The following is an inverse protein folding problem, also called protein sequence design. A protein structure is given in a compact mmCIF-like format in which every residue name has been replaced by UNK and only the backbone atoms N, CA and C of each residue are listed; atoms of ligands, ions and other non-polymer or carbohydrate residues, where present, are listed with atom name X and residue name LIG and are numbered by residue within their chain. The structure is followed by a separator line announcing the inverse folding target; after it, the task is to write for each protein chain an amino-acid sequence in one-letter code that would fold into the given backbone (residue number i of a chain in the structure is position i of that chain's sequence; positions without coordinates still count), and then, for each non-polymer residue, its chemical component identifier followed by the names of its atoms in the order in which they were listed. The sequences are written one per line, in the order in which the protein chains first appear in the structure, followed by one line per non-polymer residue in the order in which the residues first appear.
data_IF_774724471184
#
_entry.id   IF_774724471184
#
_cell.length_a   1.000
_cell.length_b   1.000
_cell.length_c   1.000
_cell.angle_alpha   90.00
_cell.angle_beta   90.00
_cell.angle_gamma   90.00
#
_symmetry.space_group_name_H-M   'P 1'
#
loop_
_entity.id
_entity.type
_entity.pdbx_description
1 polymer ?
2 non-polymer ?
3 non-polymer ?
4 non-polymer ?
5 non-polymer ?
6 water ?
#
# COMPACT_ATOMS: atom_id res chain seq x y z
N UNK A 3 17.09 17.00 4.43
CA UNK A 3 16.07 15.95 4.26
C UNK A 3 15.37 15.64 5.57
N UNK A 4 15.00 16.68 6.31
CA UNK A 4 14.33 16.50 7.59
C UNK A 4 12.81 16.49 7.42
N UNK A 5 12.16 15.39 7.82
CA UNK A 5 10.71 15.33 7.65
C UNK A 5 10.00 16.19 8.67
N UNK A 6 8.85 16.71 8.28
CA UNK A 6 7.94 17.41 9.19
C UNK A 6 6.55 16.84 8.96
N UNK A 7 5.61 17.06 9.89
CA UNK A 7 4.25 16.54 9.70
C UNK A 7 3.61 16.88 8.36
N UNK A 8 3.99 18.01 7.75
CA UNK A 8 3.45 18.38 6.43
C UNK A 8 3.72 17.36 5.34
N UNK A 9 4.74 16.52 5.54
CA UNK A 9 5.11 15.47 4.58
C UNK A 9 4.19 14.23 4.62
N UNK A 10 3.30 14.17 5.60
CA UNK A 10 2.28 13.13 5.70
C UNK A 10 2.83 11.73 5.90
N UNK A 11 3.99 11.60 6.54
CA UNK A 11 4.56 10.29 6.83
C UNK A 11 3.86 9.63 8.01
N UNK A 12 3.40 8.41 7.80
CA UNK A 12 2.74 7.67 8.88
C UNK A 12 3.35 6.28 9.06
N UNK A 13 3.12 5.67 10.23
CA UNK A 13 3.69 4.37 10.55
C UNK A 13 2.68 3.55 11.30
N UNK A 14 2.65 2.24 11.05
CA UNK A 14 1.81 1.36 11.84
C UNK A 14 2.37 1.14 13.24
N UNK A 15 1.50 1.00 14.23
CA UNK A 15 1.98 0.66 15.57
C UNK A 15 2.81 -0.63 15.56
N UNK A 16 2.43 -1.56 14.69
CA UNK A 16 3.05 -2.87 14.59
C UNK A 16 4.40 -2.86 13.88
N UNK A 17 4.80 -1.70 13.37
CA UNK A 17 6.05 -1.57 12.62
C UNK A 17 7.22 -1.39 13.57
N UNK A 18 7.35 -0.18 14.10
CA UNK A 18 8.33 0.08 15.15
C UNK A 18 8.07 -0.76 16.41
N UNK A 19 6.83 -1.21 16.60
CA UNK A 19 6.52 -2.08 17.74
C UNK A 19 6.78 -3.56 17.54
N UNK A 20 7.28 -3.96 16.37
CA UNK A 20 7.60 -5.37 16.13
C UNK A 20 8.68 -5.87 17.08
N UNK A 21 8.36 -6.94 17.82
CA UNK A 21 9.29 -7.45 18.83
C UNK A 21 10.38 -8.36 18.25
N UNK A 22 10.30 -8.67 16.97
CA UNK A 22 11.36 -9.44 16.33
C UNK A 22 11.10 -10.94 16.22
N UNK A 23 9.91 -11.39 16.60
CA UNK A 23 9.57 -12.80 16.40
C UNK A 23 9.44 -13.10 14.92
N UNK A 24 10.06 -14.19 14.47
CA UNK A 24 9.96 -14.61 13.09
C UNK A 24 9.72 -16.14 13.07
N UNK A 25 9.59 -16.78 11.89
CA UNK A 25 9.22 -18.21 11.91
C UNK A 25 10.25 -19.12 12.58
N UNK A 26 11.46 -18.60 12.81
CA UNK A 26 12.53 -19.39 13.41
C UNK A 26 13.15 -18.68 14.60
N UNK A 27 12.45 -17.69 15.16
CA UNK A 27 13.07 -16.89 16.21
C UNK A 27 12.13 -16.31 17.25
N UNK A 28 12.62 -16.26 18.48
CA UNK A 28 11.91 -15.59 19.56
C UNK A 28 12.14 -14.07 19.52
N UNK A 29 11.42 -13.33 20.37
CA UNK A 29 11.49 -11.88 20.36
C UNK A 29 12.91 -11.41 20.69
N UNK A 30 13.34 -10.34 20.03
CA UNK A 30 14.61 -9.71 20.38
C UNK A 30 14.43 -8.35 21.05
N UNK A 31 13.21 -7.84 21.08
CA UNK A 31 12.93 -6.58 21.74
C UNK A 31 11.71 -6.68 22.63
N UNK A 32 11.68 -5.87 23.69
CA UNK A 32 10.50 -5.78 24.55
C UNK A 32 9.36 -5.10 23.80
N UNK A 33 8.13 -5.34 24.24
CA UNK A 33 6.97 -4.69 23.66
C UNK A 33 7.03 -3.19 23.92
N UNK A 34 6.50 -2.42 22.97
CA UNK A 34 6.38 -0.97 23.11
C UNK A 34 4.96 -0.58 23.48
N UNK A 35 4.85 0.33 24.44
CA UNK A 35 3.59 1.00 24.71
C UNK A 35 3.27 1.90 23.51
N UNK A 36 2.06 1.76 22.93
CA UNK A 36 1.65 2.64 21.83
C UNK A 36 1.87 4.14 22.15
N UNK A 37 1.72 4.53 23.41
CA UNK A 37 1.98 5.90 23.82
C UNK A 37 3.42 6.33 23.55
N UNK A 38 4.37 5.45 23.85
CA UNK A 38 5.78 5.74 23.59
C UNK A 38 6.07 5.80 22.08
N UNK A 39 5.47 4.88 21.33
CA UNK A 39 5.65 4.89 19.88
C UNK A 39 5.15 6.19 19.25
N UNK A 40 3.97 6.65 19.68
CA UNK A 40 3.46 7.92 19.18
C UNK A 40 4.43 9.07 19.49
N UNK A 41 4.94 9.11 20.71
CA UNK A 41 5.88 10.16 21.10
C UNK A 41 7.17 10.10 20.28
N UNK A 42 7.76 8.91 20.17
CA UNK A 42 9.03 8.80 19.45
C UNK A 42 8.88 9.12 17.97
N UNK A 43 7.79 8.65 17.37
CA UNK A 43 7.54 8.92 15.96
C UNK A 43 7.32 10.41 15.70
N UNK A 44 6.58 11.07 16.58
CA UNK A 44 6.36 12.52 16.45
C UNK A 44 7.68 13.27 16.51
N UNK A 45 8.56 12.83 17.40
CA UNK A 45 9.86 13.49 17.57
C UNK A 45 10.69 13.40 16.29
N UNK A 46 10.49 12.31 15.54
CA UNK A 46 11.19 12.09 14.28
C UNK A 46 10.59 12.87 13.13
N UNK A 47 9.42 13.47 13.35
CA UNK A 47 8.78 14.27 12.32
C UNK A 47 7.64 13.56 11.59
N UNK A 48 7.17 12.44 12.13
CA UNK A 48 6.02 11.77 11.55
C UNK A 48 4.76 12.61 11.64
N UNK A 49 3.82 12.34 10.74
CA UNK A 49 2.51 12.98 10.72
C UNK A 49 1.47 12.19 11.50
N UNK A 50 1.62 10.87 11.53
CA UNK A 50 0.64 10.08 12.24
C UNK A 50 0.95 8.60 12.34
N UNK A 51 -0.01 7.86 12.88
CA UNK A 51 0.14 6.44 13.12
C UNK A 51 -1.13 5.72 12.68
N UNK A 52 -1.01 4.42 12.46
CA UNK A 52 -2.13 3.56 12.12
C UNK A 52 -2.13 2.35 13.05
N UNK A 53 -3.23 1.60 13.07
CA UNK A 53 -3.32 0.48 13.99
C UNK A 53 -4.27 -0.60 13.50
N UNK A 54 -3.96 -1.85 13.84
CA UNK A 54 -4.96 -2.92 13.89
C UNK A 54 -5.64 -2.81 15.24
N UNK A 55 -6.92 -3.19 15.29
CA UNK A 55 -7.64 -3.26 16.55
C UNK A 55 -6.79 -3.86 17.67
N UNK A 56 -6.18 -5.01 17.39
CA UNK A 56 -5.46 -5.75 18.42
C UNK A 56 -4.07 -5.19 18.76
N UNK A 57 -3.60 -4.19 18.01
CA UNK A 57 -2.35 -3.50 18.34
C UNK A 57 -2.63 -2.50 19.47
N UNK A 58 -3.82 -1.93 19.44
CA UNK A 58 -4.16 -0.83 20.34
C UNK A 58 -4.84 -1.35 21.61
N UNK A 59 -5.69 -2.35 21.44
CA UNK A 59 -6.43 -2.95 22.53
C UNK A 59 -6.13 -4.44 22.51
N UNK A 60 -5.40 -4.93 23.53
CA UNK A 60 -5.05 -6.36 23.55
C UNK A 60 -6.30 -7.20 23.40
N UNK A 61 -6.21 -8.23 22.56
CA UNK A 61 -7.35 -9.11 22.35
C UNK A 61 -7.90 -9.63 23.67
N UNK A 62 -9.22 -9.61 23.82
CA UNK A 62 -9.87 -10.11 25.00
C UNK A 62 -10.03 -9.11 26.12
N UNK A 63 -9.76 -7.83 25.83
CA UNK A 63 -9.88 -6.78 26.83
C UNK A 63 -11.34 -6.54 27.25
N UNK A 64 -11.52 -6.23 28.54
CA UNK A 64 -12.83 -5.82 29.04
C UNK A 64 -13.14 -4.42 28.54
N UNK A 65 -14.40 -3.99 28.68
CA UNK A 65 -14.80 -2.66 28.26
C UNK A 65 -14.03 -1.57 29.01
N UNK A 66 -13.78 -1.79 30.30
CA UNK A 66 -13.03 -0.81 31.09
C UNK A 66 -11.57 -0.74 30.63
N UNK A 67 -10.97 -1.88 30.34
CA UNK A 67 -9.60 -1.90 29.85
C UNK A 67 -9.52 -1.22 28.48
N UNK A 68 -10.49 -1.52 27.63
CA UNK A 68 -10.58 -0.94 26.30
C UNK A 68 -10.62 0.59 26.39
N UNK A 69 -11.51 1.09 27.25
CA UNK A 69 -11.66 2.53 27.45
C UNK A 69 -10.35 3.19 27.85
N UNK A 70 -9.61 2.55 28.76
CA UNK A 70 -8.34 3.10 29.23
C UNK A 70 -7.24 3.09 28.15
N UNK A 71 -7.18 2.00 27.39
CA UNK A 71 -6.22 1.93 26.28
C UNK A 71 -6.48 3.07 25.31
N UNK A 72 -7.74 3.30 24.97
CA UNK A 72 -8.09 4.34 24.01
C UNK A 72 -7.80 5.72 24.60
N UNK A 73 -8.15 5.90 25.87
CA UNK A 73 -7.91 7.18 26.55
C UNK A 73 -6.43 7.57 26.53
N UNK A 74 -5.56 6.63 26.88
CA UNK A 74 -4.13 6.90 26.87
C UNK A 74 -3.61 7.21 25.47
N UNK A 75 -4.10 6.47 24.49
CA UNK A 75 -3.71 6.67 23.10
C UNK A 75 -4.16 8.05 22.63
N UNK A 76 -5.41 8.39 22.92
CA UNK A 76 -5.97 9.71 22.62
C UNK A 76 -5.10 10.82 23.21
N UNK A 77 -4.67 10.63 24.46
CA UNK A 77 -3.83 11.64 25.11
C UNK A 77 -2.48 11.78 24.40
N UNK A 78 -1.92 10.66 23.93
CA UNK A 78 -0.65 10.71 23.22
C UNK A 78 -0.78 11.46 21.89
N UNK A 79 -1.87 11.23 21.17
CA UNK A 79 -2.14 11.96 19.94
C UNK A 79 -2.27 13.46 20.25
N UNK A 80 -3.00 13.79 21.31
CA UNK A 80 -3.19 15.19 21.69
C UNK A 80 -1.89 15.84 22.16
N UNK A 81 -1.04 15.08 22.84
CA UNK A 81 0.23 15.62 23.34
C UNK A 81 1.21 15.93 22.21
N UNK A 82 1.06 15.25 21.08
CA UNK A 82 2.05 15.29 20.00
C UNK A 82 1.56 15.98 18.73
N UNK A 83 0.25 16.07 18.57
CA UNK A 83 -0.33 16.52 17.31
C UNK A 83 -0.38 15.45 16.22
N UNK A 84 -0.12 14.21 16.60
CA UNK A 84 -0.19 13.09 15.65
C UNK A 84 -1.63 12.78 15.26
N UNK A 85 -1.80 12.32 14.02
CA UNK A 85 -3.11 11.94 13.50
C UNK A 85 -3.17 10.42 13.31
N UNK A 86 -4.38 9.93 13.07
CA UNK A 86 -4.63 8.53 12.76
C UNK A 86 -5.40 8.45 11.45
N UNK A 87 -4.69 8.43 10.32
CA UNK A 87 -5.42 8.52 9.04
C UNK A 87 -6.02 7.20 8.57
N UNK A 88 -5.54 6.09 9.13
CA UNK A 88 -5.98 4.78 8.68
C UNK A 88 -5.99 3.81 9.84
N UNK A 89 -6.93 2.87 9.80
CA UNK A 89 -6.94 1.77 10.75
C UNK A 89 -7.37 0.51 10.02
N UNK A 90 -7.20 -0.62 10.69
CA UNK A 90 -7.48 -1.91 10.08
C UNK A 90 -7.81 -2.95 11.15
N UNK A 91 -8.23 -4.14 10.71
CA UNK A 91 -8.59 -5.22 11.63
C UNK A 91 -7.56 -6.31 11.58
N UNK A 92 -7.23 -6.89 12.73
CA UNK A 92 -6.42 -8.10 12.72
C UNK A 92 -7.32 -9.32 12.50
N UNK A 93 -7.34 -9.82 11.28
CA UNK A 93 -8.07 -11.05 10.97
C UNK A 93 -7.09 -12.16 10.59
N UNK A 94 -5.94 -12.19 11.25
CA UNK A 94 -4.92 -13.17 10.87
C UNK A 94 -4.17 -13.83 12.03
N UNK A 95 -4.04 -13.15 13.16
CA UNK A 95 -3.20 -13.69 14.24
C UNK A 95 -3.85 -14.80 15.04
N UNK A 96 -5.06 -14.57 15.50
CA UNK A 96 -5.74 -15.52 16.37
C UNK A 96 -5.98 -16.84 15.61
N UNK A 97 -5.77 -17.98 16.28
CA UNK A 97 -5.97 -19.26 15.59
C UNK A 97 -7.37 -19.48 14.99
N UNK A 98 -8.38 -18.78 15.48
CA UNK A 98 -9.71 -18.93 14.90
C UNK A 98 -9.69 -18.55 13.40
N UNK A 99 -8.75 -17.68 13.00
CA UNK A 99 -8.67 -17.25 11.61
C UNK A 99 -7.71 -18.11 10.77
N UNK A 100 -7.43 -19.33 11.25
CA UNK A 100 -6.47 -20.18 10.57
C UNK A 100 -6.83 -20.52 9.11
N UNK A 101 -8.12 -20.51 8.78
CA UNK A 101 -8.54 -20.70 7.39
C UNK A 101 -9.13 -19.44 6.78
N UNK A 102 -8.89 -18.30 7.43
CA UNK A 102 -9.44 -17.04 6.96
C UNK A 102 -10.39 -16.36 7.91
N UNK A 103 -10.71 -15.12 7.58
CA UNK A 103 -11.79 -14.39 8.24
C UNK A 103 -13.01 -14.39 7.32
N UNK A 104 -13.07 -13.43 6.41
CA UNK A 104 -14.22 -13.31 5.50
C UNK A 104 -14.46 -14.54 4.61
N UNK A 105 -13.43 -15.34 4.35
CA UNK A 105 -13.59 -16.53 3.49
C UNK A 105 -13.23 -17.84 4.19
N UNK A 106 -13.22 -17.83 5.52
CA UNK A 106 -13.13 -19.09 6.26
C UNK A 106 -14.18 -20.07 5.78
N UNK A 107 -13.83 -21.36 5.70
CA UNK A 107 -14.86 -22.34 5.37
C UNK A 107 -15.97 -22.36 6.42
N UNK A 108 -15.62 -22.13 7.68
CA UNK A 108 -16.63 -22.11 8.74
C UNK A 108 -17.42 -20.81 8.73
N UNK A 109 -18.72 -20.92 8.56
CA UNK A 109 -19.59 -19.77 8.46
C UNK A 109 -19.60 -18.94 9.75
N UNK A 110 -19.54 -19.61 10.90
CA UNK A 110 -19.53 -18.87 12.16
C UNK A 110 -18.30 -17.97 12.29
N UNK A 111 -17.17 -18.42 11.73
CA UNK A 111 -15.96 -17.62 11.75
C UNK A 111 -16.11 -16.41 10.83
N UNK A 112 -16.75 -16.59 9.68
CA UNK A 112 -16.96 -15.48 8.76
C UNK A 112 -17.80 -14.38 9.40
N UNK A 113 -18.84 -14.80 10.14
CA UNK A 113 -19.71 -13.85 10.80
C UNK A 113 -18.98 -13.11 11.93
N UNK A 114 -18.16 -13.85 12.68
CA UNK A 114 -17.33 -13.24 13.70
C UNK A 114 -16.34 -12.25 13.10
N UNK A 115 -15.73 -12.61 11.99
CA UNK A 115 -14.78 -11.71 11.33
C UNK A 115 -15.45 -10.38 10.98
N UNK A 116 -16.69 -10.44 10.49
CA UNK A 116 -17.43 -9.23 10.16
C UNK A 116 -17.74 -8.40 11.39
N UNK A 117 -18.15 -9.04 12.48
CA UNK A 117 -18.47 -8.31 13.70
C UNK A 117 -17.21 -7.62 14.29
N UNK A 118 -16.08 -8.34 14.28
CA UNK A 118 -14.82 -7.80 14.77
C UNK A 118 -14.41 -6.57 13.95
N UNK A 119 -14.62 -6.66 12.64
CA UNK A 119 -14.29 -5.55 11.72
C UNK A 119 -15.17 -4.35 12.01
N UNK A 120 -16.48 -4.57 12.10
CA UNK A 120 -17.43 -3.49 12.33
C UNK A 120 -17.15 -2.75 13.64
N UNK A 121 -16.85 -3.49 14.70
CA UNK A 121 -16.48 -2.86 15.97
C UNK A 121 -15.32 -1.89 15.79
N UNK A 122 -14.31 -2.30 15.03
CA UNK A 122 -13.14 -1.45 14.86
C UNK A 122 -13.35 -0.31 13.87
N UNK A 123 -14.28 -0.49 12.93
CA UNK A 123 -14.65 0.64 12.07
C UNK A 123 -15.17 1.79 12.92
N UNK A 124 -16.03 1.48 13.91
CA UNK A 124 -16.54 2.53 14.79
C UNK A 124 -15.41 3.25 15.50
N UNK A 125 -14.42 2.50 15.98
CA UNK A 125 -13.29 3.10 16.70
C UNK A 125 -12.44 3.93 15.78
N UNK A 126 -12.21 3.44 14.57
CA UNK A 126 -11.41 4.15 13.58
C UNK A 126 -12.04 5.51 13.27
N UNK A 127 -13.35 5.54 13.08
CA UNK A 127 -14.06 6.78 12.83
C UNK A 127 -13.92 7.73 14.03
N UNK A 128 -14.07 7.20 15.23
CA UNK A 128 -13.88 7.99 16.46
C UNK A 128 -12.52 8.67 16.52
N UNK A 129 -11.47 7.97 16.07
CA UNK A 129 -10.11 8.47 16.15
C UNK A 129 -9.71 9.28 14.91
N UNK A 130 -10.64 9.43 13.97
CA UNK A 130 -10.47 10.29 12.82
C UNK A 130 -9.94 9.68 11.54
N UNK A 131 -9.93 8.35 11.45
CA UNK A 131 -9.42 7.68 10.26
C UNK A 131 -10.32 7.90 9.04
N UNK A 132 -9.69 8.15 7.90
CA UNK A 132 -10.41 8.37 6.65
C UNK A 132 -10.42 7.11 5.78
N UNK A 133 -9.50 6.19 6.07
CA UNK A 133 -9.34 4.98 5.28
C UNK A 133 -9.31 3.77 6.19
N UNK A 134 -10.04 2.74 5.79
CA UNK A 134 -10.05 1.49 6.53
C UNK A 134 -9.49 0.38 5.64
N UNK A 135 -8.34 -0.16 6.04
CA UNK A 135 -7.64 -1.16 5.22
C UNK A 135 -8.12 -2.57 5.56
N UNK A 136 -8.18 -3.43 4.55
CA UNK A 136 -8.42 -4.85 4.75
C UNK A 136 -7.35 -5.66 4.04
N UNK A 137 -6.52 -6.34 4.83
CA UNK A 137 -5.54 -7.30 4.31
C UNK A 137 -6.01 -8.70 4.65
N UNK A 138 -6.45 -9.44 3.64
CA UNK A 138 -6.94 -10.79 3.87
C UNK A 138 -5.83 -11.81 3.84
N UNK A 139 -4.90 -11.70 4.78
CA UNK A 139 -3.72 -12.54 4.82
C UNK A 139 -3.98 -14.02 4.99
N UNK A 140 -5.10 -14.37 5.61
CA UNK A 140 -5.45 -15.78 5.79
C UNK A 140 -6.44 -16.31 4.76
N UNK A 141 -6.81 -15.48 3.79
CA UNK A 141 -7.76 -15.92 2.78
C UNK A 141 -7.00 -16.63 1.67
N UNK A 142 -7.21 -17.93 1.53
CA UNK A 142 -6.44 -18.68 0.54
C UNK A 142 -6.32 -20.14 0.91
N UNK A 143 -5.19 -20.74 0.56
CA UNK A 143 -5.06 -22.19 0.70
C UNK A 143 -3.63 -22.66 0.55
N UNK A 144 -3.36 -23.83 1.13
CA UNK A 144 -2.12 -24.54 0.85
C UNK A 144 -2.31 -25.69 -0.14
N UNK A 145 -3.55 -26.12 -0.33
CA UNK A 145 -3.88 -27.27 -1.19
C UNK A 145 -5.13 -26.98 -2.01
N UNK A 146 -5.27 -27.69 -3.13
CA UNK A 146 -6.27 -27.35 -4.12
C UNK A 146 -7.71 -27.60 -3.73
N UNK A 147 -7.96 -28.65 -2.96
CA UNK A 147 -9.33 -29.02 -2.63
C UNK A 147 -9.90 -28.27 -1.43
N UNK A 148 -9.02 -27.57 -0.72
CA UNK A 148 -9.40 -26.91 0.53
C UNK A 148 -10.26 -25.67 0.35
N UNK A 149 -10.15 -25.04 -0.82
CA UNK A 149 -10.78 -23.75 -1.04
C UNK A 149 -11.31 -23.68 -2.46
N UNK A 150 -12.64 -23.65 -2.60
CA UNK A 150 -13.23 -23.36 -3.91
C UNK A 150 -13.21 -21.85 -4.07
N UNK A 151 -12.43 -21.39 -5.03
CA UNK A 151 -12.14 -19.97 -5.11
C UNK A 151 -13.36 -19.13 -5.54
N UNK A 152 -14.19 -19.67 -6.43
CA UNK A 152 -15.42 -18.96 -6.80
C UNK A 152 -16.32 -18.79 -5.58
N UNK A 153 -16.49 -19.85 -4.80
CA UNK A 153 -17.27 -19.75 -3.56
C UNK A 153 -16.64 -18.73 -2.61
N UNK A 154 -15.31 -18.80 -2.47
CA UNK A 154 -14.62 -17.86 -1.61
C UNK A 154 -14.80 -16.41 -2.06
N UNK A 155 -14.76 -16.15 -3.36
CA UNK A 155 -14.99 -14.79 -3.84
C UNK A 155 -16.44 -14.35 -3.60
N UNK A 156 -17.39 -15.29 -3.70
CA UNK A 156 -18.77 -14.98 -3.34
C UNK A 156 -18.82 -14.50 -1.88
N UNK A 157 -18.15 -15.22 -1.00
CA UNK A 157 -18.14 -14.85 0.42
C UNK A 157 -17.41 -13.52 0.64
N UNK A 158 -16.34 -13.30 -0.11
CA UNK A 158 -15.57 -12.07 0.04
C UNK A 158 -16.40 -10.86 -0.39
N UNK A 159 -17.10 -10.99 -1.51
CA UNK A 159 -18.01 -9.94 -1.96
C UNK A 159 -19.12 -9.69 -0.95
N UNK A 160 -19.70 -10.77 -0.41
CA UNK A 160 -20.74 -10.61 0.61
C UNK A 160 -20.23 -9.80 1.79
N UNK A 161 -19.03 -10.11 2.24
CA UNK A 161 -18.43 -9.42 3.37
C UNK A 161 -18.20 -7.95 3.07
N UNK A 162 -17.54 -7.64 1.95
CA UNK A 162 -17.29 -6.24 1.64
C UNK A 162 -18.58 -5.44 1.37
N UNK A 163 -19.58 -6.08 0.76
CA UNK A 163 -20.85 -5.42 0.54
C UNK A 163 -21.52 -5.07 1.87
N UNK A 164 -21.49 -6.00 2.83
CA UNK A 164 -22.05 -5.74 4.15
C UNK A 164 -21.33 -4.58 4.84
N UNK A 165 -20.00 -4.53 4.74
CA UNK A 165 -19.25 -3.42 5.33
C UNK A 165 -19.64 -2.08 4.71
N UNK A 166 -19.85 -2.09 3.39
CA UNK A 166 -20.30 -0.90 2.68
C UNK A 166 -21.68 -0.48 3.12
N UNK A 167 -22.56 -1.45 3.32
CA UNK A 167 -23.89 -1.17 3.82
C UNK A 167 -23.80 -0.57 5.22
N UNK A 168 -22.87 -1.09 6.02
CA UNK A 168 -22.71 -0.60 7.38
C UNK A 168 -22.25 0.86 7.43
N UNK A 169 -21.18 1.18 6.69
CA UNK A 169 -20.70 2.56 6.72
C UNK A 169 -21.75 3.53 6.18
N UNK A 170 -22.49 3.11 5.16
CA UNK A 170 -23.57 3.92 4.59
C UNK A 170 -24.66 4.16 5.64
N UNK A 171 -25.02 3.11 6.35
CA UNK A 171 -26.08 3.20 7.37
C UNK A 171 -25.73 4.17 8.51
N UNK A 172 -24.44 4.31 8.81
CA UNK A 172 -23.97 5.17 9.89
C UNK A 172 -23.63 6.58 9.41
N UNK A 173 -23.66 6.80 8.10
CA UNK A 173 -23.27 8.08 7.54
C UNK A 173 -21.78 8.39 7.71
N UNK A 174 -20.95 7.36 7.85
CA UNK A 174 -19.51 7.55 7.96
C UNK A 174 -18.88 7.94 6.62
N UNK A 175 -17.85 8.79 6.64
CA UNK A 175 -17.19 9.20 5.39
C UNK A 175 -16.03 8.29 4.99
N UNK A 176 -15.73 7.31 5.84
CA UNK A 176 -14.57 6.45 5.68
C UNK A 176 -14.69 5.57 4.44
N UNK A 177 -13.57 5.32 3.77
CA UNK A 177 -13.57 4.44 2.60
C UNK A 177 -12.65 3.25 2.86
N UNK A 178 -12.84 2.20 2.08
CA UNK A 178 -12.09 0.97 2.26
C UNK A 178 -10.95 0.86 1.28
N UNK A 179 -9.87 0.22 1.71
CA UNK A 179 -8.73 -0.04 0.84
C UNK A 179 -8.29 -1.48 1.02
N UNK A 180 -8.42 -2.27 -0.05
CA UNK A 180 -8.05 -3.68 -0.04
C UNK A 180 -6.58 -3.82 -0.33
N UNK A 181 -5.88 -4.54 0.55
CA UNK A 181 -4.44 -4.72 0.40
C UNK A 181 -4.07 -6.09 -0.14
N UNK A 182 -3.57 -6.13 -1.37
CA UNK A 182 -3.22 -7.43 -1.94
C UNK A 182 -1.88 -7.96 -1.44
N UNK A 183 -1.72 -9.27 -1.46
CA UNK A 183 -0.44 -9.94 -1.22
C UNK A 183 -0.54 -11.30 -1.89
N UNK A 184 0.54 -11.77 -2.52
CA UNK A 184 0.37 -13.00 -3.31
C UNK A 184 0.42 -14.27 -2.50
N UNK A 185 1.18 -14.27 -1.42
CA UNK A 185 1.35 -15.44 -0.58
C UNK A 185 1.94 -14.99 0.74
N UNK A 186 1.94 -15.90 1.73
CA UNK A 186 2.48 -15.70 3.07
C UNK A 186 1.57 -14.83 3.94
N UNK A 187 0.89 -15.44 4.92
CA UNK A 187 1.09 -16.78 5.47
C UNK A 187 0.41 -17.94 4.75
N UNK A 188 -0.59 -17.71 3.90
CA UNK A 188 -1.15 -18.84 3.16
C UNK A 188 -0.28 -19.19 1.95
N UNK A 189 -0.35 -20.43 1.49
CA UNK A 189 0.45 -20.82 0.34
C UNK A 189 0.17 -20.00 -0.91
N UNK A 190 -1.11 -19.70 -1.12
CA UNK A 190 -1.55 -18.70 -2.08
C UNK A 190 -2.66 -17.90 -1.43
N UNK A 191 -2.59 -16.58 -1.56
CA UNK A 191 -3.60 -15.70 -0.97
C UNK A 191 -4.53 -15.21 -2.08
N UNK A 192 -5.82 -15.14 -1.76
CA UNK A 192 -6.81 -14.61 -2.71
C UNK A 192 -6.62 -13.11 -2.95
N UNK A 193 -6.96 -12.66 -4.17
CA UNK A 193 -6.66 -11.28 -4.60
C UNK A 193 -5.16 -11.00 -4.45
N UNK A 194 -4.32 -11.74 -5.18
CA UNK A 194 -2.88 -11.74 -4.91
C UNK A 194 -2.12 -10.49 -5.36
N UNK A 195 -2.71 -9.67 -6.23
CA UNK A 195 -2.03 -8.49 -6.76
C UNK A 195 -2.99 -7.32 -6.86
N UNK A 196 -2.41 -6.13 -7.08
CA UNK A 196 -3.21 -4.92 -7.32
C UNK A 196 -4.27 -5.15 -8.40
N UNK A 197 -3.90 -5.85 -9.48
CA UNK A 197 -4.85 -6.11 -10.55
C UNK A 197 -6.04 -6.92 -10.09
N UNK A 198 -5.79 -8.01 -9.35
CA UNK A 198 -6.88 -8.86 -8.89
C UNK A 198 -7.82 -8.11 -7.94
N UNK A 199 -7.24 -7.27 -7.08
CA UNK A 199 -8.06 -6.47 -6.17
C UNK A 199 -8.90 -5.44 -6.91
N UNK A 200 -8.30 -4.75 -7.87
CA UNK A 200 -9.04 -3.80 -8.70
C UNK A 200 -10.20 -4.45 -9.42
N UNK A 201 -9.96 -5.64 -9.97
CA UNK A 201 -11.00 -6.35 -10.71
C UNK A 201 -12.14 -6.74 -9.79
N UNK A 202 -11.81 -7.24 -8.60
CA UNK A 202 -12.79 -7.65 -7.62
C UNK A 202 -13.70 -6.50 -7.18
N UNK A 203 -13.11 -5.32 -6.98
CA UNK A 203 -13.86 -4.16 -6.55
C UNK A 203 -15.00 -3.81 -7.52
N UNK A 204 -14.76 -4.04 -8.81
CA UNK A 204 -15.75 -3.72 -9.83
C UNK A 204 -17.04 -4.55 -9.69
N UNK A 205 -16.95 -5.68 -8.99
CA UNK A 205 -18.11 -6.53 -8.79
C UNK A 205 -18.85 -6.27 -7.47
N UNK A 206 -18.34 -5.33 -6.68
CA UNK A 206 -19.01 -4.95 -5.43
C UNK A 206 -20.25 -4.09 -5.71
N UNK A 207 -21.17 -4.05 -4.76
CA UNK A 207 -22.42 -3.31 -4.94
C UNK A 207 -22.19 -1.81 -5.07
N UNK A 208 -21.28 -1.27 -4.27
CA UNK A 208 -20.97 0.16 -4.25
C UNK A 208 -19.46 0.33 -4.47
N UNK A 209 -18.99 0.11 -5.72
CA UNK A 209 -17.54 0.13 -5.96
C UNK A 209 -16.84 1.43 -5.57
N UNK A 210 -17.57 2.53 -5.56
CA UNK A 210 -16.99 3.83 -5.25
C UNK A 210 -16.43 3.90 -3.83
N UNK A 211 -16.88 3.00 -2.96
CA UNK A 211 -16.43 2.99 -1.57
C UNK A 211 -15.10 2.25 -1.38
N UNK A 212 -14.57 1.60 -2.43
CA UNK A 212 -13.41 0.72 -2.25
C UNK A 212 -12.29 1.06 -3.21
N UNK A 213 -11.07 1.07 -2.68
CA UNK A 213 -9.88 1.19 -3.50
C UNK A 213 -8.85 0.18 -3.05
N UNK A 214 -7.60 0.41 -3.43
CA UNK A 214 -6.52 -0.48 -3.05
C UNK A 214 -5.54 0.21 -2.10
N UNK A 215 -4.90 -0.62 -1.29
CA UNK A 215 -3.75 -0.22 -0.45
C UNK A 215 -2.57 -1.11 -0.82
N UNK A 216 -1.89 -0.78 -1.92
CA UNK A 216 -0.77 -1.65 -2.35
C UNK A 216 0.45 -1.48 -1.48
N UNK A 217 1.23 -2.56 -1.34
CA UNK A 217 2.49 -2.50 -0.61
C UNK A 217 3.66 -2.81 -1.53
N UNK A 218 4.71 -2.02 -1.45
CA UNK A 218 5.89 -2.22 -2.29
C UNK A 218 6.32 -3.68 -2.30
N UNK A 219 6.58 -4.22 -1.10
CA UNK A 219 7.09 -5.57 -0.96
C UNK A 219 6.16 -6.62 -1.51
N UNK A 220 4.85 -6.40 -1.34
CA UNK A 220 3.88 -7.42 -1.77
C UNK A 220 3.88 -7.64 -3.26
N UNK A 221 3.82 -6.57 -4.05
CA UNK A 221 3.81 -6.74 -5.49
C UNK A 221 5.16 -7.32 -5.93
N UNK A 222 6.23 -6.92 -5.23
CA UNK A 222 7.55 -7.43 -5.59
C UNK A 222 7.72 -8.92 -5.28
N UNK A 223 6.91 -9.44 -4.35
CA UNK A 223 6.93 -10.89 -4.04
C UNK A 223 6.38 -11.72 -5.20
N UNK A 224 5.68 -11.06 -6.12
CA UNK A 224 5.25 -11.70 -7.35
C UNK A 224 6.17 -11.32 -8.53
N UNK A 225 7.24 -10.62 -8.21
CA UNK A 225 8.18 -10.18 -9.25
C UNK A 225 7.62 -9.07 -10.13
N UNK A 226 6.56 -8.41 -9.69
CA UNK A 226 5.91 -7.40 -10.51
C UNK A 226 6.58 -6.05 -10.32
N UNK A 227 6.34 -5.15 -11.25
CA UNK A 227 6.87 -3.79 -11.21
C UNK A 227 5.91 -2.95 -10.39
N UNK A 228 6.36 -2.52 -9.22
CA UNK A 228 5.47 -1.81 -8.31
C UNK A 228 5.01 -0.45 -8.88
N UNK A 229 5.93 0.38 -9.39
CA UNK A 229 5.46 1.62 -10.02
C UNK A 229 4.42 1.39 -11.14
N UNK A 230 4.56 0.31 -11.91
CA UNK A 230 3.55 0.02 -12.94
C UNK A 230 2.17 -0.26 -12.32
N UNK A 231 2.14 -1.06 -11.25
CA UNK A 231 0.89 -1.37 -10.57
C UNK A 231 0.25 -0.15 -9.94
N UNK A 232 1.07 0.70 -9.34
CA UNK A 232 0.59 1.96 -8.80
C UNK A 232 0.01 2.86 -9.91
N UNK A 233 0.67 2.88 -11.06
CA UNK A 233 0.14 3.62 -12.20
C UNK A 233 -1.24 3.11 -12.63
N UNK A 234 -1.42 1.79 -12.67
CA UNK A 234 -2.73 1.29 -13.05
C UNK A 234 -3.79 1.63 -11.98
N UNK A 235 -3.40 1.60 -10.71
CA UNK A 235 -4.31 2.00 -9.64
C UNK A 235 -4.72 3.47 -9.77
N UNK A 236 -3.74 4.33 -10.02
CA UNK A 236 -4.01 5.74 -10.24
C UNK A 236 -4.90 5.97 -11.46
N UNK A 237 -4.62 5.21 -12.52
CA UNK A 237 -5.39 5.32 -13.75
C UNK A 237 -6.86 5.01 -13.47
N UNK A 238 -7.10 4.10 -12.55
CA UNK A 238 -8.46 3.67 -12.21
C UNK A 238 -9.10 4.55 -11.13
N UNK A 239 -8.34 5.49 -10.59
CA UNK A 239 -8.81 6.37 -9.53
C UNK A 239 -8.98 5.67 -8.20
N UNK A 240 -8.16 4.66 -7.97
CA UNK A 240 -8.34 3.78 -6.81
C UNK A 240 -7.17 3.70 -5.84
N UNK A 241 -6.20 4.60 -5.93
CA UNK A 241 -5.09 4.55 -4.97
C UNK A 241 -5.49 5.31 -3.71
N UNK A 242 -6.18 4.61 -2.81
CA UNK A 242 -6.75 5.27 -1.63
C UNK A 242 -5.71 5.43 -0.52
N UNK A 243 -4.68 4.59 -0.56
CA UNK A 243 -3.67 4.56 0.49
C UNK A 243 -2.50 3.76 -0.12
N UNK A 244 -1.32 3.86 0.50
CA UNK A 244 -0.18 3.10 0.01
C UNK A 244 0.73 2.74 1.17
N UNK A 245 1.35 1.55 1.08
CA UNK A 245 2.31 1.08 2.08
C UNK A 245 3.70 1.02 1.47
N UNK A 246 4.61 1.74 2.10
CA UNK A 246 5.97 1.86 1.61
C UNK A 246 6.95 1.06 2.45
N UNK A 247 7.82 0.32 1.78
CA UNK A 247 8.86 -0.48 2.43
C UNK A 247 9.84 -0.95 1.37
N UNK A 248 10.70 -1.90 1.73
CA UNK A 248 11.65 -2.49 0.78
C UNK A 248 11.65 -4.01 0.82
N UNK A 249 12.03 -4.59 -0.32
CA UNK A 249 11.94 -6.02 -0.54
C UNK A 249 13.00 -6.37 -1.57
N UNK A 250 13.75 -7.43 -1.29
CA UNK A 250 14.69 -7.93 -2.28
C UNK A 250 14.12 -9.10 -3.06
N UNK A 251 13.25 -8.79 -4.01
CA UNK A 251 12.75 -9.77 -4.94
C UNK A 251 11.82 -10.82 -4.37
N UNK A 252 11.94 -12.02 -4.91
CA UNK A 252 10.94 -13.05 -4.65
C UNK A 252 11.40 -13.97 -3.53
N UNK A 253 10.84 -13.73 -2.36
CA UNK A 253 11.15 -14.47 -1.16
C UNK A 253 10.13 -14.02 -0.13
N UNK A 254 10.30 -14.49 1.11
CA UNK A 254 9.46 -14.10 2.22
C UNK A 254 9.35 -12.57 2.29
N UNK A 255 8.28 -12.11 2.90
CA UNK A 255 7.99 -10.69 3.04
C UNK A 255 9.00 -10.07 4.02
N UNK A 256 9.94 -9.29 3.48
CA UNK A 256 11.05 -8.77 4.28
C UNK A 256 10.72 -7.53 5.13
N UNK A 257 9.84 -6.68 4.60
CA UNK A 257 9.47 -5.43 5.27
C UNK A 257 10.68 -4.57 5.65
N UNK A 258 11.65 -4.45 4.76
CA UNK A 258 12.78 -3.57 5.00
C UNK A 258 12.33 -2.12 4.99
N UNK A 259 13.14 -1.22 5.54
CA UNK A 259 12.75 0.19 5.52
C UNK A 259 12.69 0.69 4.08
N UNK A 260 11.86 1.70 3.85
CA UNK A 260 11.71 2.20 2.49
C UNK A 260 13.03 2.77 2.00
N UNK A 261 13.35 2.47 0.74
CA UNK A 261 14.62 2.85 0.16
C UNK A 261 15.52 1.63 0.04
N UNK A 262 15.46 0.74 1.03
CA UNK A 262 16.14 -0.53 0.94
C UNK A 262 15.42 -1.43 -0.06
N UNK A 263 16.04 -2.56 -0.38
CA UNK A 263 15.51 -3.42 -1.41
C UNK A 263 15.82 -2.83 -2.77
N UNK A 264 14.79 -2.67 -3.61
CA UNK A 264 14.98 -2.18 -4.97
C UNK A 264 14.97 -0.65 -4.99
N UNK A 265 16.17 -0.09 -4.93
CA UNK A 265 16.34 1.35 -4.83
C UNK A 265 15.79 2.09 -6.04
N UNK A 266 16.09 1.59 -7.25
CA UNK A 266 15.57 2.29 -8.41
C UNK A 266 14.05 2.23 -8.52
N UNK A 267 13.44 1.13 -8.09
CA UNK A 267 11.98 1.07 -8.06
C UNK A 267 11.42 2.09 -7.07
N UNK A 268 12.14 2.32 -5.99
CA UNK A 268 11.74 3.35 -5.03
C UNK A 268 11.78 4.74 -5.67
N UNK A 269 12.84 5.02 -6.42
CA UNK A 269 12.96 6.27 -7.17
C UNK A 269 11.77 6.45 -8.12
N UNK A 270 11.49 5.44 -8.93
CA UNK A 270 10.41 5.59 -9.90
C UNK A 270 9.03 5.68 -9.22
N UNK A 271 8.88 5.01 -8.09
CA UNK A 271 7.64 5.14 -7.32
C UNK A 271 7.42 6.57 -6.85
N UNK A 272 8.45 7.16 -6.24
CA UNK A 272 8.34 8.51 -5.71
C UNK A 272 8.07 9.49 -6.87
N UNK A 273 8.78 9.31 -7.97
CA UNK A 273 8.56 10.11 -9.18
C UNK A 273 7.09 10.08 -9.61
N UNK A 274 6.50 8.88 -9.63
CA UNK A 274 5.10 8.73 -10.00
C UNK A 274 4.13 9.36 -8.98
N UNK A 275 4.33 9.09 -7.69
CA UNK A 275 3.41 9.62 -6.69
C UNK A 275 3.41 11.14 -6.71
N UNK A 276 4.59 11.73 -6.87
CA UNK A 276 4.70 13.18 -6.84
C UNK A 276 4.15 13.80 -8.12
N UNK A 277 4.43 13.17 -9.27
CA UNK A 277 3.92 13.68 -10.54
C UNK A 277 2.41 13.61 -10.61
N UNK A 278 1.85 12.50 -10.14
CA UNK A 278 0.41 12.30 -10.17
C UNK A 278 -0.34 13.13 -9.13
N UNK A 279 0.37 13.65 -8.14
CA UNK A 279 -0.29 14.40 -7.08
C UNK A 279 -1.02 13.51 -6.10
N UNK A 280 -0.49 12.32 -5.83
CA UNK A 280 -1.05 11.48 -4.78
C UNK A 280 -1.08 12.31 -3.49
N UNK A 281 -2.24 12.37 -2.85
CA UNK A 281 -2.41 13.26 -1.71
C UNK A 281 -2.68 12.52 -0.39
N UNK A 282 -2.62 11.20 -0.43
CA UNK A 282 -2.86 10.42 0.78
C UNK A 282 -1.62 10.29 1.63
N UNK A 283 -1.75 9.55 2.75
CA UNK A 283 -0.59 9.34 3.63
C UNK A 283 0.55 8.59 2.94
N UNK A 284 1.78 8.94 3.28
CA UNK A 284 2.93 8.14 2.90
C UNK A 284 3.21 7.23 4.07
N UNK A 285 2.60 6.05 4.04
CA UNK A 285 2.60 5.12 5.16
C UNK A 285 3.67 4.08 5.00
N UNK A 286 4.40 3.83 6.08
CA UNK A 286 5.43 2.82 6.09
C UNK A 286 4.95 1.60 6.83
N UNK A 287 4.93 0.47 6.12
CA UNK A 287 4.69 -0.81 6.76
C UNK A 287 5.98 -1.58 6.66
N UNK A 288 6.82 -1.43 7.68
CA UNK A 288 8.15 -2.01 7.63
C UNK A 288 8.43 -2.61 8.99
N UNK A 289 9.50 -3.38 9.09
CA UNK A 289 9.94 -3.91 10.37
C UNK A 289 11.41 -3.61 10.53
N UNK A 290 11.78 -2.86 11.59
CA UNK A 290 13.22 -2.76 11.84
C UNK A 290 13.75 -4.17 12.08
N UNK A 291 14.83 -4.55 11.38
CA UNK A 291 15.31 -5.94 11.56
C UNK A 291 15.54 -6.32 13.02
N UNK A 292 15.32 -7.60 13.33
CA UNK A 292 15.42 -8.06 14.72
C UNK A 292 16.83 -7.99 15.31
N UNK A 293 17.82 -7.72 14.46
CA UNK A 293 19.19 -7.45 14.90
C UNK A 293 19.30 -6.19 15.73
N UNK A 294 18.29 -5.32 15.61
CA UNK A 294 18.39 -3.97 16.16
C UNK A 294 17.84 -3.84 17.58
N UNK A 295 18.44 -2.94 18.35
CA UNK A 295 17.85 -2.53 19.62
C UNK A 295 16.90 -1.34 19.37
N UNK A 296 16.39 -0.73 20.42
CA UNK A 296 15.45 0.37 20.20
C UNK A 296 16.05 1.56 19.49
N UNK A 297 17.32 1.87 19.74
CA UNK A 297 17.97 2.96 19.00
C UNK A 297 17.95 2.65 17.50
N UNK A 298 18.17 1.38 17.15
CA UNK A 298 18.12 0.96 15.76
C UNK A 298 16.72 1.01 15.18
N UNK A 299 15.71 0.73 16.00
CA UNK A 299 14.32 0.89 15.57
C UNK A 299 14.04 2.32 15.09
N UNK A 300 14.41 3.31 15.90
CA UNK A 300 14.12 4.70 15.54
C UNK A 300 14.99 5.16 14.38
N UNK A 301 16.22 4.65 14.31
CA UNK A 301 17.09 4.95 13.18
C UNK A 301 16.47 4.44 11.87
N UNK A 302 15.93 3.22 11.91
CA UNK A 302 15.32 2.60 10.75
C UNK A 302 14.08 3.40 10.32
N UNK A 303 13.25 3.78 11.28
CA UNK A 303 12.07 4.61 11.00
C UNK A 303 12.48 5.94 10.39
N UNK A 304 13.49 6.59 10.96
CA UNK A 304 13.96 7.85 10.42
C UNK A 304 14.43 7.66 8.98
N UNK A 305 15.10 6.56 8.70
CA UNK A 305 15.60 6.27 7.36
C UNK A 305 14.50 6.14 6.32
N UNK A 306 13.35 5.60 6.71
CA UNK A 306 12.20 5.52 5.80
C UNK A 306 11.89 6.90 5.23
N UNK A 307 11.77 7.87 6.13
CA UNK A 307 11.38 9.22 5.75
C UNK A 307 12.48 9.92 4.99
N UNK A 308 13.71 9.75 5.44
CA UNK A 308 14.86 10.36 4.79
C UNK A 308 14.95 9.90 3.35
N UNK A 309 14.79 8.59 3.13
CA UNK A 309 14.94 8.09 1.77
C UNK A 309 13.83 8.59 0.86
N UNK A 310 12.60 8.67 1.38
CA UNK A 310 11.52 9.27 0.60
C UNK A 310 11.91 10.69 0.16
N UNK A 311 12.38 11.50 1.11
CA UNK A 311 12.71 12.89 0.80
C UNK A 311 13.90 13.03 -0.15
N UNK A 312 14.91 12.17 -0.04
CA UNK A 312 16.02 12.24 -0.99
C UNK A 312 15.50 11.91 -2.39
N UNK A 313 14.74 10.82 -2.51
CA UNK A 313 14.21 10.41 -3.80
C UNK A 313 13.28 11.46 -4.41
N UNK A 314 12.48 12.11 -3.57
CA UNK A 314 11.62 13.20 -4.00
C UNK A 314 12.43 14.32 -4.66
N UNK A 315 13.52 14.71 -4.01
CA UNK A 315 14.39 15.75 -4.54
C UNK A 315 14.97 15.34 -5.89
N UNK A 316 15.49 14.12 -5.97
CA UNK A 316 16.16 13.67 -7.19
C UNK A 316 15.17 13.49 -8.35
N UNK A 317 13.98 12.98 -8.05
CA UNK A 317 12.97 12.82 -9.10
C UNK A 317 12.53 14.19 -9.62
N UNK A 318 12.34 15.14 -8.71
CA UNK A 318 11.94 16.49 -9.11
C UNK A 318 13.03 17.12 -9.98
N UNK A 319 14.29 16.96 -9.58
CA UNK A 319 15.39 17.49 -10.36
C UNK A 319 15.44 16.85 -11.75
N UNK A 320 15.20 15.55 -11.81
CA UNK A 320 15.16 14.84 -13.08
C UNK A 320 14.10 15.46 -14.00
N UNK A 321 12.87 15.59 -13.50
CA UNK A 321 11.79 16.06 -14.36
C UNK A 321 11.96 17.53 -14.77
N UNK A 322 12.68 18.30 -13.96
CA UNK A 322 12.84 19.74 -14.20
C UNK A 322 14.05 20.08 -15.07
N UNK A 323 14.92 19.11 -15.29
CA UNK A 323 16.16 19.31 -16.03
C UNK A 323 15.86 19.49 -17.52
N UNK A 324 16.22 20.64 -18.11
CA UNK A 324 15.95 20.84 -19.54
C UNK A 324 16.55 19.74 -20.42
N UNK A 325 17.68 19.17 -20.00
CA UNK A 325 18.32 18.10 -20.77
C UNK A 325 17.46 16.83 -20.76
N UNK A 326 16.84 16.57 -19.61
CA UNK A 326 15.92 15.44 -19.49
C UNK A 326 14.64 15.70 -20.30
N UNK A 327 14.14 16.94 -20.24
CA UNK A 327 12.96 17.29 -21.00
C UNK A 327 13.20 17.10 -22.50
N UNK A 328 14.39 17.45 -22.96
CA UNK A 328 14.77 17.23 -24.35
C UNK A 328 14.84 15.72 -24.65
N UNK A 329 15.43 14.95 -23.73
CA UNK A 329 15.54 13.50 -23.92
C UNK A 329 14.17 12.83 -23.95
N UNK A 330 13.24 13.32 -23.15
CA UNK A 330 11.88 12.77 -23.13
C UNK A 330 11.20 12.99 -24.49
N UNK A 331 11.41 14.16 -25.08
CA UNK A 331 10.88 14.41 -26.41
C UNK A 331 11.59 13.51 -27.43
N UNK A 332 12.90 13.33 -27.26
CA UNK A 332 13.66 12.47 -28.17
C UNK A 332 13.13 11.04 -28.17
N UNK A 333 12.64 10.61 -27.02
CA UNK A 333 12.11 9.26 -26.83
C UNK A 333 10.59 9.19 -27.08
N UNK A 334 10.02 10.32 -27.50
CA UNK A 334 8.59 10.44 -27.83
C UNK A 334 7.62 10.16 -26.69
N UNK A 335 8.00 10.49 -25.47
CA UNK A 335 7.06 10.42 -24.36
C UNK A 335 5.92 11.41 -24.57
N UNK A 336 6.19 12.52 -25.27
CA UNK A 336 5.12 13.44 -25.61
C UNK A 336 4.09 12.79 -26.53
N UNK A 337 4.57 12.04 -27.53
CA UNK A 337 3.68 11.35 -28.47
C UNK A 337 2.86 10.27 -27.80
N UNK A 338 3.43 9.62 -26.79
CA UNK A 338 2.71 8.59 -26.04
C UNK A 338 1.45 9.18 -25.39
N UNK A 339 1.52 10.46 -25.00
CA UNK A 339 0.39 11.14 -24.37
C UNK A 339 -0.66 11.73 -25.31
N UNK A 340 -0.46 11.59 -26.62
CA UNK A 340 -1.42 12.10 -27.59
C UNK A 340 -2.32 10.97 -28.08
N UNK A 341 -3.62 11.25 -28.26
CA UNK A 341 -4.51 10.18 -28.74
C UNK A 341 -4.04 9.56 -30.05
N UNK A 342 -4.24 8.26 -30.16
CA UNK A 342 -3.88 7.53 -31.36
C UNK A 342 -4.77 7.89 -32.55
N UNK A 343 -6.05 8.10 -32.29
CA UNK A 343 -7.00 8.26 -33.39
C UNK A 343 -8.20 9.12 -32.99
N UNK A 344 -7.91 10.36 -32.59
CA UNK A 344 -8.96 11.30 -32.26
C UNK A 344 -9.81 11.61 -33.50
N UNK A 345 -9.23 11.37 -34.67
CA UNK A 345 -9.94 11.50 -35.95
C UNK A 345 -11.06 10.46 -36.14
N UNK A 346 -11.02 9.40 -35.35
CA UNK A 346 -12.08 8.41 -35.35
C UNK A 346 -11.80 7.19 -36.21
N UNK A 347 -12.64 6.18 -36.04
CA UNK A 347 -12.46 4.90 -36.71
C UNK A 347 -12.45 4.99 -38.25
N UNK A 348 -13.44 5.65 -38.83
CA UNK A 348 -13.51 5.70 -40.28
C UNK A 348 -12.30 6.44 -40.86
N UNK A 349 -11.90 7.51 -40.20
CA UNK A 349 -10.74 8.26 -40.65
C UNK A 349 -9.47 7.40 -40.62
N UNK A 350 -9.34 6.59 -39.58
CA UNK A 350 -8.20 5.69 -39.46
C UNK A 350 -8.22 4.65 -40.57
N UNK A 351 -9.38 4.06 -40.84
CA UNK A 351 -9.53 3.09 -41.91
C UNK A 351 -9.20 3.68 -43.28
N UNK A 352 -9.51 4.96 -43.47
CA UNK A 352 -9.30 5.63 -44.75
C UNK A 352 -7.92 6.28 -44.89
N UNK A 353 -7.12 6.20 -43.83
CA UNK A 353 -5.83 6.88 -43.80
C UNK A 353 -4.73 5.96 -44.35
N UNK A 354 -4.32 6.22 -45.59
CA UNK A 354 -3.30 5.39 -46.21
C UNK A 354 -1.95 5.48 -45.50
N UNK A 355 -1.72 6.58 -44.78
CA UNK A 355 -0.47 6.73 -44.05
C UNK A 355 -0.38 5.76 -42.86
N UNK A 356 -1.52 5.15 -42.51
CA UNK A 356 -1.56 4.21 -41.41
C UNK A 356 -1.36 2.76 -41.84
N UNK A 357 -1.31 2.51 -43.14
CA UNK A 357 -1.09 1.15 -43.60
C UNK A 357 -0.52 1.05 -45.00
N UNK A 358 -1.35 1.37 -46.00
CA UNK A 358 -0.96 1.21 -47.39
C UNK A 358 0.32 1.94 -47.74
N UNK A 359 0.51 3.11 -47.15
CA UNK A 359 1.68 3.95 -47.42
C UNK A 359 2.49 4.23 -46.16
N UNK A 360 2.38 3.35 -45.18
CA UNK A 360 3.20 3.45 -43.98
C UNK A 360 4.56 2.80 -44.24
N UNK A 361 5.62 3.58 -44.07
CA UNK A 361 6.97 3.09 -44.25
C UNK A 361 7.42 2.40 -42.97
N UNK A 362 7.17 1.10 -42.87
CA UNK A 362 7.46 0.35 -41.65
C UNK A 362 8.96 0.31 -41.36
N UNK A 363 9.78 0.25 -42.41
CA UNK A 363 11.22 0.15 -42.22
C UNK A 363 11.77 1.45 -41.65
N UNK A 364 11.27 2.58 -42.13
CA UNK A 364 11.74 3.88 -41.63
C UNK A 364 11.35 4.04 -40.17
N UNK A 365 10.13 3.66 -39.84
CA UNK A 365 9.68 3.70 -38.46
C UNK A 365 10.53 2.78 -37.58
N UNK A 366 10.77 1.56 -38.06
CA UNK A 366 11.56 0.59 -37.30
C UNK A 366 12.98 1.08 -37.04
N UNK A 367 13.54 1.84 -37.97
CA UNK A 367 14.92 2.27 -37.85
C UNK A 367 15.11 3.38 -36.81
N UNK A 368 14.02 4.04 -36.44
CA UNK A 368 14.10 5.14 -35.47
C UNK A 368 14.38 4.62 -34.05
N UNK A 369 15.57 4.90 -33.53
CA UNK A 369 15.89 4.47 -32.18
C UNK A 369 15.02 5.15 -31.14
N UNK A 370 14.75 4.46 -30.03
CA UNK A 370 13.92 5.06 -28.99
C UNK A 370 14.67 5.99 -28.06
N UNK A 371 16.00 5.90 -28.07
CA UNK A 371 16.87 6.70 -27.19
C UNK A 371 16.60 6.51 -25.71
N UNK A 372 16.10 5.32 -25.36
CA UNK A 372 15.75 5.05 -23.96
C UNK A 372 16.98 4.92 -23.04
N UNK A 373 18.10 4.46 -23.57
CA UNK A 373 19.28 4.26 -22.72
C UNK A 373 19.89 5.59 -22.26
N UNK A 374 19.94 6.57 -23.16
CA UNK A 374 20.43 7.89 -22.77
C UNK A 374 19.50 8.50 -21.73
N UNK A 375 18.19 8.37 -21.93
CA UNK A 375 17.22 8.87 -20.97
C UNK A 375 17.43 8.20 -19.61
N UNK A 376 17.62 6.89 -19.63
CA UNK A 376 17.79 6.19 -18.37
C UNK A 376 19.10 6.52 -17.66
N UNK A 377 20.16 6.84 -18.41
CA UNK A 377 21.39 7.21 -17.75
C UNK A 377 21.30 8.62 -17.16
N UNK A 378 20.53 9.51 -17.81
CA UNK A 378 20.22 10.77 -17.16
C UNK A 378 19.49 10.55 -15.84
N UNK A 379 18.55 9.58 -15.82
CA UNK A 379 17.84 9.26 -14.59
C UNK A 379 18.79 8.70 -13.53
N UNK A 380 19.70 7.83 -13.95
CA UNK A 380 20.69 7.27 -13.05
C UNK A 380 21.58 8.36 -12.48
N UNK A 381 22.05 9.26 -13.34
CA UNK A 381 22.91 10.36 -12.92
C UNK A 381 22.19 11.26 -11.88
N UNK A 382 20.92 11.57 -12.13
CA UNK A 382 20.15 12.34 -11.15
C UNK A 382 20.01 11.63 -9.81
N UNK A 383 19.65 10.35 -9.87
CA UNK A 383 19.50 9.58 -8.64
C UNK A 383 20.77 9.57 -7.79
N UNK A 384 21.92 9.42 -8.45
CA UNK A 384 23.20 9.27 -7.73
C UNK A 384 23.87 10.60 -7.44
N UNK A 385 23.28 11.70 -7.90
CA UNK A 385 23.91 13.00 -7.72
C UNK A 385 25.21 13.10 -8.50
N UNK A 386 25.19 12.58 -9.72
CA UNK A 386 26.34 12.63 -10.60
C UNK A 386 26.00 13.41 -11.87
N UNK A 387 25.47 14.60 -11.70
CA UNK A 387 25.14 15.46 -12.84
C UNK A 387 26.14 16.61 -12.95
X LIG B 1 -5.95 12.76 -7.31
X LIG B 1 -5.41 11.63 -6.53
X LIG B 1 -5.08 12.03 -5.09
X LIG B 1 -5.39 13.13 -4.61
X LIG B 1 -4.12 11.28 -7.29
X LIG B 1 -4.43 11.64 -8.70
X LIG B 1 -5.24 12.91 -8.59
X LIG B 1 -4.51 11.24 -4.34
X LIG C 1 5.96 -9.73 17.42
X LIG C 1 5.32 -10.52 18.47
X LIG C 1 5.38 -10.10 16.14
X LIG C 1 5.74 -8.27 17.70
X LIG C 1 7.39 -10.04 17.42
X LIG D 1 9.31 -14.84 23.27
X LIG D 1 9.11 -16.26 23.54
X LIG D 1 8.23 -14.07 23.89
X LIG D 1 10.58 -14.42 23.86
X LIG D 1 9.31 -14.63 21.82
X LIG E 1 0.99 -3.71 4.53
X LIG F 1 4.79 -6.75 3.99
#
# INVERSE_FOLDING_TARGET
MNYQPTPEDRFTFGLWTVGWQGRDPFGDATRRALDPVESVRRLAELGAHGVTFHDDDLIPFGSSDSEREEHVKRFRQALDDTGMKVPMATTNLFTHPVFKDGGFTANDRDVRRYALRKTIRNIDLAVELGAETYVAWGGREGAESGGAKDVRDALDRMKEAFDLLGEYVTSQGYDIRFAIEPKPNEPRGDILLPTVGHALAFIERLERPELYGVNPEVGHEQMAGLNFPHGIAQALWAGKLFHIDLNGQNGIKYDQDLRFGAGDLRAAFWLVDLLESAGYSGPRHFDFKPPRTEDFDGVWASAAGCMRNYLILKERAAAFRADPEVQEALRASRLDELARPTAADGLQALLDDRSAFEEFDVDAAAARGMAFERLDQLAMDHLLGARG
PRO N CA C O CB CG CD OXT
SO4 S O1 O2 O3 O4
SO4 S O1 O2 O3 O4
MG MG
MN MN
#
